data_IF_211296448182
#
_entry.id   IF_211296448182
#
_cell.length_a   1.000
_cell.length_b   1.000
_cell.length_c   1.000
_cell.angle_alpha   90.00
_cell.angle_beta   90.00
_cell.angle_gamma   90.00
#
_symmetry.space_group_name_H-M   'P 1'
#
loop_
_entity.id
_entity.type
_entity.pdbx_description
1 polymer ?
#
# COMPACT_ATOMS: atom_id res chain seq x y z
N UNK A 1 5.79 -25.49 -5.08
CA UNK A 1 4.66 -24.42 -4.99
C UNK A 1 5.43 -22.80 -4.67
N UNK A 2 4.92 -22.07 -5.68
CA UNK A 2 5.75 -20.54 -5.03
C UNK A 2 4.76 -20.44 -3.92
N UNK A 3 5.25 -19.65 -2.45
CA UNK A 3 4.44 -18.66 -1.72
C UNK A 3 4.29 -17.58 -1.71
N UNK A 4 5.53 -16.67 -2.55
CA UNK A 4 5.13 -15.33 -3.08
C UNK A 4 5.28 -14.90 -4.55
N UNK A 5 4.06 -15.11 -4.84
CA UNK A 5 4.01 -15.28 -6.64
C UNK A 5 2.93 -13.51 -7.27
N UNK A 6 2.31 -13.04 -6.33
CA UNK A 6 1.35 -11.68 -6.34
C UNK A 6 2.20 -10.42 -6.42
N UNK A 7 1.90 -9.99 -7.24
CA UNK A 7 2.10 -8.21 -7.58
C UNK A 7 1.11 -7.83 -7.07
N UNK A 8 1.19 -6.72 -6.44
CA UNK A 8 0.62 -5.67 -5.87
C UNK A 8 0.89 -3.99 -6.20
N UNK A 9 0.03 -3.14 -6.35
CA UNK A 9 0.48 -2.10 -6.47
C UNK A 9 0.08 -1.20 -5.43
N UNK A 10 1.31 -0.59 -4.68
CA UNK A 10 1.46 0.71 -3.81
C UNK A 10 1.25 1.79 -4.55
N UNK A 11 0.08 3.01 -4.34
CA UNK A 11 -0.09 4.31 -4.65
C UNK A 11 0.46 5.05 -3.57
N UNK A 12 1.46 5.91 -3.62
CA UNK A 12 1.65 6.89 -3.16
C UNK A 12 0.88 8.23 -3.01
N UNK A 13 0.25 8.60 -1.80
CA UNK A 13 -0.59 10.41 -2.46
C UNK A 13 0.67 11.27 -1.68
N UNK A 14 1.00 12.24 -2.60
CA UNK A 14 1.86 12.73 -2.08
C UNK A 14 1.84 14.32 -2.16
N UNK A 15 1.78 15.51 -1.74
CA UNK A 15 1.28 16.90 -1.85
C UNK A 15 3.34 17.19 -2.37
N UNK A 16 2.76 17.94 -3.55
CA UNK A 16 3.92 18.84 -4.03
C UNK A 16 4.58 19.73 -3.28
N UNK A 17 5.98 19.97 -2.81
CA UNK A 17 5.97 20.85 -1.62
C UNK A 17 5.78 22.31 -2.54
N UNK A 18 5.73 22.58 -3.59
CA UNK A 18 5.53 23.94 -4.75
C UNK A 18 4.09 24.25 -4.67
N UNK A 19 3.49 23.35 -5.61
CA UNK A 19 2.34 24.04 -5.96
C UNK A 19 1.39 23.80 -5.13
N UNK A 20 1.38 22.79 -4.01
CA UNK A 20 0.58 22.25 -2.70
C UNK A 20 -0.84 21.04 -3.56
N UNK A 21 -0.52 21.09 -4.98
CA UNK A 21 -1.48 19.92 -5.45
C UNK A 21 -0.90 18.12 -5.26
N UNK A 22 -2.42 17.28 -5.03
CA UNK A 22 -1.90 16.26 -4.85
C UNK A 22 -1.57 15.58 -5.38
N UNK A 23 -0.50 14.91 -5.85
CA UNK A 23 -0.23 13.90 -6.81
C UNK A 23 -0.17 12.64 -6.47
N UNK A 24 -0.25 11.36 -7.41
CA UNK A 24 -0.01 10.41 -6.50
C UNK A 24 0.90 8.96 -7.43
N UNK A 25 1.50 8.23 -7.00
CA UNK A 25 2.75 8.06 -7.60
C UNK A 25 2.59 6.01 -7.11
N UNK A 26 2.12 5.19 -8.30
CA UNK A 26 2.27 4.17 -8.68
C UNK A 26 3.72 3.20 -8.31
N UNK A 27 3.24 2.67 -7.78
CA UNK A 27 4.97 1.16 -7.55
C UNK A 27 4.31 -0.17 -8.15
N UNK A 28 5.16 -0.56 -8.63
CA UNK A 28 4.30 -2.67 -8.45
C UNK A 28 5.22 -2.94 -8.49
N UNK A 29 5.00 -4.29 -7.12
CA UNK A 29 6.10 -4.91 -6.29
C UNK A 29 5.57 -6.27 -6.48
N UNK A 30 6.68 -6.81 -6.56
CA UNK A 30 6.76 -8.51 -6.93
C UNK A 30 6.54 -9.56 -5.81
N UNK A 31 6.33 -10.67 -6.13
CA UNK A 31 6.90 -11.72 -5.27
C UNK A 31 6.02 -11.61 -3.88
N UNK A 32 4.88 -10.53 -3.36
CA UNK A 32 4.13 -10.63 -2.40
C UNK A 32 3.42 -11.52 -1.92
N UNK A 33 2.95 -11.93 -0.72
CA UNK A 33 2.62 -12.86 -0.50
C UNK A 33 1.02 -12.58 0.29
N UNK A 34 -0.21 -12.50 -0.06
CA UNK A 34 -1.88 -11.68 -0.05
C UNK A 34 -2.47 -12.45 1.03
N UNK A 35 -3.19 -12.42 1.95
CA UNK A 35 -4.35 -13.05 2.31
C UNK A 35 -5.38 -12.23 2.86
N UNK A 36 -6.24 -12.94 2.41
CA UNK A 36 -7.66 -11.73 2.89
C UNK A 36 -8.19 -12.57 4.43
N UNK A 37 -8.13 -11.83 5.08
CA UNK A 37 -8.70 -12.00 6.22
C UNK A 37 -9.95 -11.54 6.73
N UNK A 38 -11.07 -12.04 8.08
CA UNK A 38 -12.14 -11.54 7.91
C UNK A 38 -12.33 -11.44 9.56
N UNK A 39 -12.52 -10.66 10.52
CA UNK A 39 -12.95 -10.27 11.49
C UNK A 39 -14.26 -10.27 11.75
N UNK A 40 -14.60 -11.48 12.53
CA UNK A 40 -15.63 -11.69 13.30
C UNK A 40 -15.89 -10.96 14.17
N UNK A 41 -16.74 -10.06 14.59
CA UNK A 41 -16.69 -9.91 16.40
C UNK A 41 -18.44 -9.61 16.69
N UNK A 42 -18.54 -10.68 17.19
CA UNK A 42 -20.61 -10.16 17.76
C UNK A 42 -20.59 -8.88 18.87
N UNK A 43 -21.68 -8.09 18.48
CA UNK A 43 -22.01 -6.87 19.18
C UNK A 43 -23.63 -7.01 19.21
N UNK A 44 -24.25 -6.82 20.61
CA UNK A 44 -25.41 -6.67 20.63
C UNK A 44 -26.29 -7.62 19.83
N UNK A 45 -26.39 -8.72 20.04
CA UNK A 45 -27.29 -9.89 19.42
C UNK A 45 -26.33 -9.78 17.34
N UNK A 46 -25.95 -8.86 16.78
CA UNK A 46 -25.28 -8.91 16.23
C UNK A 46 -24.02 -9.67 15.82
N UNK A 47 -23.34 -9.95 14.28
CA UNK A 47 -22.26 -10.58 13.60
C UNK A 47 -21.82 -9.12 12.75
N UNK A 48 -20.67 -8.53 13.10
CA UNK A 48 -19.94 -7.37 12.42
C UNK A 48 -18.74 -8.21 12.01
N UNK A 49 -18.99 -7.98 10.61
CA UNK A 49 -17.16 -9.00 9.67
C UNK A 49 -16.90 -7.89 9.24
N UNK A 50 -15.49 -7.43 9.49
CA UNK A 50 -14.57 -6.62 9.24
C UNK A 50 -13.50 -7.36 7.82
N UNK A 51 -13.71 -7.38 6.76
CA UNK A 51 -12.54 -8.01 5.82
C UNK A 51 -11.33 -7.00 5.80
N UNK A 52 -10.33 -7.47 5.44
CA UNK A 52 -9.08 -6.74 5.40
C UNK A 52 -8.20 -7.95 4.66
N UNK A 53 -6.98 -7.30 4.14
CA UNK A 53 -5.84 -7.86 3.37
C UNK A 53 -4.57 -7.93 4.79
N UNK A 54 -4.10 -8.85 4.28
CA UNK A 54 -2.84 -8.89 5.54
C UNK A 54 -1.58 -9.03 4.51
N UNK A 55 -0.44 -8.13 3.93
CA UNK A 55 0.40 -8.38 2.76
C UNK A 55 1.49 -8.10 3.14
N UNK A 56 1.96 -9.50 2.90
CA UNK A 56 3.76 -9.54 2.81
C UNK A 56 4.59 -8.63 1.51
N UNK A 57 5.34 -7.99 2.05
CA UNK A 57 5.94 -7.56 0.97
C UNK A 57 7.63 -7.79 0.93
N UNK A 58 8.02 -8.53 0.29
CA UNK A 58 10.03 -8.57 0.48
C UNK A 58 10.42 -7.58 0.12
N UNK A 59 11.73 -7.52 0.59
CA UNK A 59 12.70 -6.42 0.54
C UNK A 59 12.59 -5.93 -1.22
N UNK A 60 12.90 -4.91 -1.66
CA UNK A 60 12.51 -4.77 -2.54
C UNK A 60 13.32 -3.05 -2.75
N UNK A 61 13.89 -2.55 -3.97
CA UNK A 61 14.70 -1.36 -3.68
C UNK A 61 13.81 -0.53 -4.19
N UNK A 62 14.14 1.01 -3.59
CA UNK A 62 13.11 2.53 -3.93
C UNK A 62 12.48 2.32 -2.57
N UNK A 63 12.52 1.87 -1.32
CA UNK A 63 11.72 2.18 -0.54
C UNK A 63 12.29 3.32 -0.01
N UNK A 64 11.58 4.54 0.72
CA UNK A 64 12.21 5.45 1.77
C UNK A 64 10.84 5.58 2.78
N UNK A 65 11.37 6.25 3.92
CA UNK A 65 10.33 6.13 4.87
C UNK A 65 9.48 7.10 4.72
N UNK A 66 8.04 7.18 5.52
CA UNK A 66 7.33 8.35 4.76
C UNK A 66 7.44 9.57 4.92
N UNK A 67 8.56 10.21 6.15
CA UNK A 67 9.25 11.03 6.53
C UNK A 67 10.11 11.68 5.30
N UNK A 68 11.22 10.47 4.62
CA UNK A 68 11.90 10.63 3.76
C UNK A 68 10.99 11.32 2.84
N UNK A 69 9.83 10.44 2.10
CA UNK A 69 9.40 10.54 0.63
C UNK A 69 8.52 11.32 0.56
N UNK A 70 8.15 11.82 1.36
CA UNK A 70 7.38 13.40 1.28
C UNK A 70 8.12 14.60 1.39
N UNK A 71 9.32 14.54 1.64
CA UNK A 71 10.79 15.65 1.56
C UNK A 71 10.92 15.46 0.30
N UNK A 72 10.88 14.88 -0.51
CA UNK A 72 11.34 14.70 -2.01
C UNK A 72 10.58 15.68 -3.29
N UNK A 73 11.33 16.32 -3.83
CA UNK A 73 10.42 17.33 -4.62
C UNK A 73 9.75 16.06 -6.16
N UNK A 74 8.69 16.41 -6.53
CA UNK A 74 8.45 15.67 -7.53
C UNK A 74 9.59 14.89 -8.60
N UNK A 75 10.29 15.29 -9.22
CA UNK A 75 11.15 15.18 -9.79
C UNK A 75 11.89 14.36 -9.47
N UNK A 76 12.02 14.00 -8.16
CA UNK A 76 13.23 13.03 -7.46
C UNK A 76 12.30 11.69 -7.43
N UNK A 77 10.68 11.45 -7.38
CA UNK A 77 9.85 10.71 -6.95
C UNK A 77 10.13 9.32 -8.00
N UNK A 78 10.77 9.40 -8.85
CA UNK A 78 10.57 7.95 -10.07
C UNK A 78 11.95 7.41 -8.94
N UNK A 79 10.75 6.13 -9.32
CA UNK A 79 11.75 4.57 -8.62
C UNK A 79 11.32 4.59 -6.94
N UNK A 80 10.84 5.68 -6.49
CA UNK A 80 10.67 5.81 -5.12
C UNK A 80 9.97 5.30 -4.66
N UNK A 81 9.43 4.71 -3.32
CA UNK A 81 7.81 4.06 -3.12
C UNK A 81 7.75 4.41 -1.29
N UNK A 82 6.79 4.20 -0.82
CA UNK A 82 6.90 4.25 0.65
C UNK A 82 5.45 3.75 0.83
N UNK A 83 5.39 3.46 2.23
CA UNK A 83 3.94 2.65 2.87
C UNK A 83 3.75 3.86 3.97
N UNK A 84 2.88 4.77 3.82
CA UNK A 84 2.31 5.46 4.71
C UNK A 84 1.00 4.84 5.46
N UNK A 85 0.13 5.13 6.33
CA UNK A 85 -1.15 4.95 6.93
C UNK A 85 -2.15 6.03 6.09
N UNK A 86 -3.15 5.35 6.01
CA UNK A 86 -4.28 6.38 6.12
C UNK A 86 -4.69 7.54 4.39
N UNK A 87 -3.58 7.45 3.78
CA UNK A 87 -4.06 7.89 2.45
C UNK A 87 -3.66 6.83 1.57
N UNK A 88 -2.38 6.36 1.26
CA UNK A 88 -1.55 5.47 0.37
C UNK A 88 -2.48 3.83 0.57
N UNK A 89 -2.65 3.52 -1.01
CA UNK A 89 -3.69 2.43 -1.49
C UNK A 89 -2.51 1.40 -1.74
N UNK A 90 -2.95 0.20 -1.58
CA UNK A 90 -2.75 -1.06 -2.34
C UNK A 90 -4.39 -1.38 -3.36
N UNK A 91 -3.39 -1.78 -3.97
CA UNK A 91 -4.21 -2.62 -5.34
C UNK A 91 -3.87 -4.23 -5.75
N UNK A 92 -4.80 -4.85 -5.48
CA UNK A 92 -4.58 -6.68 -5.45
C UNK A 92 -3.88 -6.62 -7.28
N UNK A 93 -2.64 -6.86 -7.38
CA UNK A 93 -2.28 -6.90 -9.03
C UNK A 93 -1.48 -5.60 -9.40
N UNK A 94 -1.16 -5.53 -10.92
CA UNK A 94 -0.82 -4.93 -11.17
C UNK A 94 -1.24 -3.44 -11.98
N UNK A 95 -1.43 -2.10 -11.68
CA UNK A 95 -2.18 -1.14 -11.91
C UNK A 95 -0.90 0.26 -12.32
N UNK A 96 -0.70 0.31 -13.79
CA UNK A 96 0.13 0.94 -14.60
C UNK A 96 -0.45 2.60 -15.01
N UNK A 97 -1.65 2.52 -14.88
CA UNK A 97 -2.67 4.04 -15.32
C UNK A 97 -2.44 5.12 -14.60
N UNK A 98 -2.37 6.46 -15.15
CA UNK A 98 -2.41 7.74 -14.29
C UNK A 98 -3.50 7.42 -13.44
N UNK A 99 -3.19 8.44 -12.19
CA UNK A 99 -3.82 8.69 -10.99
C UNK A 99 -4.40 10.22 -11.15
N UNK A 100 -5.45 10.20 -10.76
CA UNK A 100 -5.59 11.80 -10.77
C UNK A 100 -6.39 11.79 -9.40
N UNK A 101 -7.15 12.97 -8.46
CA UNK A 101 -8.41 12.81 -7.62
C UNK A 101 -9.21 12.13 -7.97
N UNK A 102 -10.21 12.30 -9.33
CA UNK A 102 -11.22 10.98 -9.37
C UNK A 102 -10.77 10.21 -9.42
N UNK A 103 -9.90 9.55 -10.30
CA UNK A 103 -9.15 8.05 -10.04
C UNK A 103 -9.16 7.47 -8.90
N UNK A 104 -8.36 8.24 -7.95
CA UNK A 104 -8.10 7.99 -6.48
C UNK A 104 -9.65 7.82 -5.76
N UNK A 105 -10.63 8.60 -5.72
CA UNK A 105 -12.13 8.25 -5.26
C UNK A 105 -12.87 7.13 -6.16
N UNK A 106 -12.53 6.63 -7.36
CA UNK A 106 -13.16 5.48 -7.54
C UNK A 106 -11.76 4.31 -7.50
N UNK A 107 -10.66 4.56 -7.45
CA UNK A 107 -10.09 2.67 -6.82
C UNK A 107 -10.61 2.85 -5.48
N UNK A 108 -11.08 3.87 -4.51
CA UNK A 108 -11.58 3.58 -2.99
C UNK A 108 -12.34 2.50 -3.12
N UNK A 109 -13.36 2.57 -3.79
CA UNK A 109 -14.77 1.73 -4.09
C UNK A 109 -14.32 0.60 -4.59
N UNK A 110 -12.97 0.08 -5.32
CA UNK A 110 -12.82 -1.16 -5.55
C UNK A 110 -12.83 -2.38 -5.09
N UNK A 111 -13.24 -3.41 -4.85
CA UNK A 111 -13.19 -4.68 -3.58
C UNK A 111 -11.69 -5.28 -3.89
N UNK A 112 -10.74 -4.77 -5.09
CA UNK A 112 -9.05 -4.96 -4.81
C UNK A 112 -8.14 -4.17 -4.54
N UNK A 113 -8.71 -3.06 -3.49
CA UNK A 113 -7.97 -1.79 -3.18
C UNK A 113 -8.39 -1.76 -1.90
N UNK A 114 -7.27 -1.77 -0.91
CA UNK A 114 -7.29 -1.57 0.73
C UNK A 114 -7.17 -0.10 0.83
N UNK A 115 -6.83 0.93 2.19
CA UNK A 115 -6.24 1.70 2.19
C UNK A 115 -5.27 1.14 3.24
N UNK A 116 -3.80 1.65 3.51
CA UNK A 116 -2.81 0.98 4.22
C UNK A 116 -3.70 1.04 5.78
N UNK A 117 -3.54 0.63 6.44
CA UNK A 117 -3.80 0.87 8.06
C UNK A 117 -3.03 0.72 8.59
N UNK A 118 -2.20 -0.45 9.02
CA UNK A 118 -0.65 -0.32 9.69
C UNK A 118 0.56 -0.82 8.44
N UNK A 119 1.61 -0.49 9.30
CA UNK A 119 2.63 -1.10 8.83
C UNK A 119 3.55 -1.48 9.78
N UNK A 120 4.34 -3.10 9.80
CA UNK A 120 5.06 -3.45 10.27
C UNK A 120 6.77 -3.46 9.67
N UNK A 121 7.44 -2.77 9.65
CA UNK A 121 9.09 -2.80 9.68
C UNK A 121 9.41 -4.16 10.10
N UNK A 122 10.02 -5.24 8.74
CA UNK A 122 10.23 -6.06 9.41
C UNK A 122 12.10 -6.27 8.50
N UNK A 123 12.48 -5.32 7.99
CA UNK A 123 13.83 -5.10 7.30
C UNK A 123 15.26 -5.18 7.78
N UNK A 124 15.36 -4.96 9.60
CA UNK A 124 16.02 -5.17 10.24
C UNK A 124 16.93 -6.48 10.65
N UNK A 125 15.77 -7.90 10.61
CA UNK A 125 16.29 -8.77 10.61
C UNK A 125 17.09 -9.45 9.53
N UNK A 126 17.65 -10.39 9.97
CA UNK A 126 19.11 -10.44 8.73
C UNK A 126 18.53 -11.78 8.18
N UNK A 127 17.34 -12.96 8.25
CA UNK A 127 16.99 -13.39 7.29
C UNK A 127 15.14 -12.89 6.59
N UNK A 128 15.16 -12.81 5.88
CA UNK A 128 13.66 -12.84 5.12
C UNK A 128 13.01 -11.34 5.30
N UNK A 129 14.45 -10.10 5.21
CA UNK A 129 13.60 -8.99 5.10
C UNK A 129 12.56 -8.43 4.31
N UNK A 130 11.54 -7.79 5.28
CA UNK A 130 10.22 -7.91 4.50
C UNK A 130 9.35 -6.83 5.40
N UNK A 131 8.37 -6.09 4.62
CA UNK A 131 7.29 -5.03 5.46
C UNK A 131 6.23 -5.99 5.50
N UNK A 132 5.18 -6.05 6.73
CA UNK A 132 3.74 -6.22 6.51
C UNK A 132 2.79 -5.46 6.45
N UNK A 133 1.71 -5.54 5.75
CA UNK A 133 1.01 -4.19 5.53
C UNK A 133 -0.34 -5.07 5.75
N UNK A 134 -1.18 -4.12 6.72
CA UNK A 134 -2.95 -4.13 6.75
C UNK A 134 -3.56 -2.96 5.94
N UNK A 135 -3.90 -4.10 4.52
CA UNK A 135 -4.91 -3.01 4.29
C UNK A 135 -6.59 -3.19 4.08
N UNK A 136 -7.55 -2.19 4.10
CA UNK A 136 -8.80 -2.37 4.29
C UNK A 136 -9.19 -1.16 3.31
#
# INVERSE_FOLDING_TARGET
MRLFASKITVINAHRDTITKEMMYFSTVLKDCMIRKKVDTAPTNNTLNTVDYYSITIPYQDGYLSPYDYHRLPNDQMSGKWTLDTEEDLIILGEYTEPIDNDIYVKLLKRDDVGVIRSVSDNTTVPLLKHWRVIAK
#
